data_IF_824315325547
#
_entry.id   IF_824315325547
#
_cell.length_a   1.000
_cell.length_b   1.000
_cell.length_c   1.000
_cell.angle_alpha   90.00
_cell.angle_beta   90.00
_cell.angle_gamma   90.00
#
_symmetry.space_group_name_H-M   'P 1'
#
loop_
_entity.id
_entity.type
_entity.pdbx_description
1 polymer ?
#
# COMPACT_ATOMS: atom_id res chain seq x y z
N UNK A 1 17.29 -21.11 0.43
CA UNK A 1 16.53 -19.91 1.02
C UNK A 1 14.73 -19.46 -0.08
N UNK A 2 13.92 -19.64 0.35
CA UNK A 2 12.64 -19.41 -0.27
C UNK A 2 12.85 -17.89 -1.19
N UNK A 3 11.65 -17.91 -2.04
CA UNK A 3 11.97 -16.34 -2.73
C UNK A 3 11.36 -15.21 -1.74
N UNK A 4 10.27 -15.98 -0.84
CA UNK A 4 9.34 -15.35 0.14
C UNK A 4 10.49 -14.69 1.11
N UNK A 5 11.32 -15.34 1.44
CA UNK A 5 12.49 -15.02 2.78
C UNK A 5 13.30 -14.23 1.96
N UNK A 6 13.77 -14.44 0.79
CA UNK A 6 14.54 -13.25 0.34
C UNK A 6 14.28 -11.82 0.02
N UNK A 7 13.08 -11.54 -0.04
CA UNK A 7 11.40 -10.79 -0.22
C UNK A 7 11.62 -10.08 1.07
N UNK A 8 11.59 -10.93 2.11
CA UNK A 8 11.15 -10.63 4.10
C UNK A 8 13.02 -9.96 3.91
N UNK A 9 13.97 -10.55 3.92
CA UNK A 9 14.90 -10.08 4.21
C UNK A 9 15.60 -8.50 3.48
N UNK A 10 14.88 -8.63 2.06
CA UNK A 10 15.61 -7.55 1.67
C UNK A 10 14.62 -5.95 2.24
N UNK A 11 13.41 -6.18 2.60
CA UNK A 11 12.48 -5.34 2.98
C UNK A 11 13.29 -4.86 4.13
N UNK A 12 13.62 -5.63 4.89
CA UNK A 12 14.33 -5.32 6.64
C UNK A 12 15.90 -4.99 6.80
N UNK A 13 16.68 -4.93 5.23
CA UNK A 13 17.84 -5.29 5.35
C UNK A 13 18.58 -3.11 5.51
N UNK A 14 19.61 -3.17 5.90
CA UNK A 14 19.87 -2.03 6.49
C UNK A 14 19.17 -1.00 7.29
N UNK A 15 18.83 -1.80 8.10
CA UNK A 15 17.92 -0.92 9.27
C UNK A 15 17.24 -0.71 8.40
N UNK A 16 16.13 -0.64 7.64
CA UNK A 16 15.21 0.00 7.00
C UNK A 16 13.87 -0.52 7.37
N UNK A 17 12.96 0.15 7.28
CA UNK A 17 11.61 -0.10 7.89
C UNK A 17 10.58 -0.04 6.96
N UNK A 18 9.03 -0.36 7.04
CA UNK A 18 8.00 -0.73 6.16
C UNK A 18 6.68 0.78 6.28
N UNK A 19 6.95 1.04 5.52
CA UNK A 19 5.80 2.60 5.64
C UNK A 19 3.96 1.75 4.86
N UNK A 20 3.61 2.11 6.29
CA UNK A 20 1.93 1.95 5.64
C UNK A 20 1.57 2.66 5.49
N UNK A 21 1.20 3.04 4.07
CA UNK A 21 0.49 3.66 3.30
C UNK A 21 -0.20 3.46 2.97
N UNK A 22 -1.52 2.50 3.51
CA UNK A 22 -2.49 1.59 3.06
C UNK A 22 -3.61 2.70 3.66
N UNK A 23 -4.18 3.74 3.78
CA UNK A 23 -4.93 4.06 4.64
C UNK A 23 -6.61 3.78 3.63
N UNK A 24 -7.41 3.66 4.16
CA UNK A 24 -8.31 3.41 3.20
C UNK A 24 -8.98 5.16 2.89
N UNK A 25 -10.06 5.01 1.48
CA UNK A 25 -10.74 6.03 1.23
C UNK A 25 -10.96 7.10 2.45
N UNK A 26 -12.03 6.35 3.65
CA UNK A 26 -12.44 7.01 4.48
C UNK A 26 -11.85 7.37 5.56
N UNK A 27 -10.36 6.94 5.77
CA UNK A 27 -9.17 7.37 6.90
C UNK A 27 -8.87 8.47 5.94
N UNK A 28 -8.07 8.39 4.62
CA UNK A 28 -7.93 9.53 3.95
C UNK A 28 -8.75 10.53 3.94
N UNK A 29 -10.07 10.75 3.79
CA UNK A 29 -10.88 11.65 3.48
C UNK A 29 -10.84 12.70 4.70
N UNK A 30 -11.41 11.78 5.97
CA UNK A 30 -10.80 12.87 7.16
C UNK A 30 -9.50 13.25 7.60
N UNK A 31 -8.27 12.88 6.92
CA UNK A 31 -7.15 13.56 6.98
C UNK A 31 -6.90 14.71 6.04
N UNK A 32 -7.46 14.56 5.09
CA UNK A 32 -7.56 15.93 3.99
C UNK A 32 -8.92 16.53 4.37
N UNK A 33 -9.74 16.64 5.07
CA UNK A 33 -10.52 17.73 5.23
C UNK A 33 -10.56 18.53 6.49
N UNK A 34 -9.30 17.42 7.47
CA UNK A 34 -8.69 18.44 8.43
C UNK A 34 -7.93 19.64 8.07
N UNK A 35 -7.44 19.16 7.12
CA UNK A 35 -6.47 20.34 6.43
C UNK A 35 -6.95 21.55 5.15
N UNK A 36 -8.53 21.46 5.06
CA UNK A 36 -9.31 21.92 3.97
C UNK A 36 -9.04 21.40 2.80
N UNK A 37 -8.55 20.22 2.38
CA UNK A 37 -8.49 19.58 1.10
C UNK A 37 -9.79 18.80 0.91
N UNK A 38 -10.37 18.66 -0.50
CA UNK A 38 -11.01 17.87 -0.84
C UNK A 38 -10.40 16.71 -1.31
N UNK A 39 -11.03 15.20 -0.56
CA UNK A 39 -10.82 13.62 -0.57
C UNK A 39 -11.62 13.62 -2.52
N UNK A 40 -10.55 14.03 -3.73
CA UNK A 40 -10.97 12.97 -4.79
C UNK A 40 -9.60 12.11 -5.01
N UNK A 41 -9.39 11.28 -6.03
CA UNK A 41 -8.96 10.46 -6.23
C UNK A 41 -6.94 10.86 -6.33
N UNK A 42 -7.20 12.17 -7.06
CA UNK A 42 -6.25 12.89 -7.81
C UNK A 42 -5.48 13.49 -6.31
N UNK A 43 -6.33 14.31 -5.12
CA UNK A 43 -5.50 14.90 -3.77
C UNK A 43 -5.07 13.42 -3.47
N UNK A 44 -5.82 12.43 -3.11
CA UNK A 44 -5.11 11.09 -2.16
C UNK A 44 -3.99 10.61 -2.58
N UNK A 45 -4.07 10.81 -4.34
CA UNK A 45 -2.77 10.35 -4.87
C UNK A 45 -1.35 11.40 -4.29
N UNK A 46 -1.95 12.55 -4.70
CA UNK A 46 -0.68 13.84 -4.77
C UNK A 46 -0.17 13.50 -3.18
N UNK A 47 -0.98 13.18 -1.90
CA UNK A 47 -0.62 12.97 -0.87
C UNK A 47 0.32 11.83 -0.63
N UNK A 48 -0.16 10.83 -1.31
CA UNK A 48 1.22 9.79 -1.18
C UNK A 48 2.19 9.85 -1.86
N UNK A 49 1.95 9.95 -3.22
CA UNK A 49 3.29 10.53 -4.09
C UNK A 49 4.25 11.60 -2.84
N UNK A 50 3.93 12.44 -2.41
CA UNK A 50 4.86 13.34 -1.48
C UNK A 50 5.79 12.13 -0.87
N UNK A 51 4.76 11.39 0.03
CA UNK A 51 5.78 10.32 0.60
C UNK A 51 7.01 9.58 -0.44
N UNK A 52 6.35 9.16 -1.28
CA UNK A 52 6.92 7.78 -2.09
C UNK A 52 8.07 8.81 -2.98
N UNK A 53 7.60 10.02 -2.92
CA UNK A 53 9.03 10.87 -4.03
C UNK A 53 9.94 11.82 -2.92
N UNK A 54 10.08 11.25 -1.50
CA UNK A 54 10.79 12.14 -0.88
C UNK A 54 12.09 11.33 -0.62
N UNK A 55 13.54 12.49 -0.50
CA UNK A 55 14.85 12.08 -0.25
C UNK A 55 14.94 11.02 0.65
N UNK A 56 14.24 10.42 1.83
CA UNK A 56 14.03 9.70 2.67
C UNK A 56 13.80 8.53 2.95
N UNK A 57 13.29 8.60 1.43
CA UNK A 57 12.60 6.67 1.12
C UNK A 57 14.10 5.97 0.84
N UNK A 58 15.35 6.12 0.39
CA UNK A 58 16.16 5.47 -0.40
C UNK A 58 16.73 5.23 1.15
N UNK A 59 16.52 5.88 1.92
CA UNK A 59 17.57 5.30 3.45
C UNK A 59 17.02 4.88 4.42
N UNK A 60 15.87 4.70 4.52
CA UNK A 60 14.84 4.55 5.64
C UNK A 60 13.86 3.13 5.22
N UNK A 61 13.32 3.16 3.76
CA UNK A 61 12.13 2.60 3.64
C UNK A 61 12.12 0.82 3.04
N UNK A 62 12.30 -0.19 3.12
CA UNK A 62 12.36 -1.20 2.69
C UNK A 62 11.12 -1.90 2.17
N UNK A 63 10.04 -1.44 2.61
CA UNK A 63 8.49 -1.58 1.59
C UNK A 63 7.81 -0.48 1.85
N UNK A 64 6.92 -1.34 1.22
CA UNK A 64 5.53 0.50 1.23
C UNK A 64 4.14 -0.78 1.37
N UNK A 65 3.39 -0.54 1.93
CA UNK A 65 1.85 -1.27 2.42
C UNK A 65 1.11 0.20 1.16
N UNK A 66 0.57 -0.44 0.09
CA UNK A 66 -0.13 0.23 -0.79
C UNK A 66 -1.71 0.14 -0.66
N UNK A 67 -2.82 1.14 -0.81
CA UNK A 67 -4.08 0.74 -0.86
C UNK A 67 -4.35 0.22 -2.14
N UNK A 68 -5.47 -0.32 -2.59
CA UNK A 68 -5.57 -0.87 -3.80
C UNK A 68 -6.28 0.22 -4.97
N UNK A 69 -6.89 1.21 -4.65
CA UNK A 69 -6.70 1.95 -5.43
C UNK A 69 -5.47 2.87 -5.65
N UNK A 70 -4.51 2.97 -5.08
CA UNK A 70 -3.47 3.61 -5.18
C UNK A 70 -2.19 2.61 -6.20
N UNK A 71 -3.00 1.06 -5.97
CA UNK A 71 -1.84 0.46 -6.83
C UNK A 71 -1.78 0.45 -7.95
N UNK A 72 -2.86 1.23 -8.64
CA UNK A 72 -3.57 1.32 -9.92
C UNK A 72 -3.56 2.28 -10.69
N UNK A 73 -3.06 3.41 -9.34
CA UNK A 73 -2.21 5.05 -10.13
C UNK A 73 -1.17 5.24 -10.68
N UNK A 74 -1.03 6.24 -11.61
CA UNK A 74 0.45 6.53 -12.33
C UNK A 74 0.31 8.02 -11.63
N UNK A 75 1.69 7.84 -11.28
CA UNK A 75 2.59 8.98 -10.99
C UNK A 75 2.31 10.48 -11.61
N UNK A 76 2.92 11.60 -11.27
CA UNK A 76 2.73 12.42 -12.01
C UNK A 76 3.98 13.11 -13.28
N UNK A 77 5.02 11.96 -12.94
CA UNK A 77 5.85 11.77 -13.67
C UNK A 77 5.64 10.53 -14.86
N UNK A 78 4.43 10.27 -15.01
CA UNK A 78 3.83 8.71 -15.29
C UNK A 78 4.39 7.37 -15.23
N UNK A 79 5.21 7.18 -14.36
CA UNK A 79 5.39 5.91 -13.58
C UNK A 79 4.30 5.61 -13.08
N UNK A 80 3.70 3.61 -12.73
CA UNK A 80 2.97 3.65 -11.57
C UNK A 80 3.60 3.53 -10.36
N UNK A 81 3.11 4.08 -9.47
CA UNK A 81 2.87 3.76 -7.84
C UNK A 81 3.98 2.56 -7.83
N UNK A 82 3.55 1.48 -8.27
CA UNK A 82 4.93 0.17 -7.67
C UNK A 82 5.70 0.42 -7.94
N UNK A 83 6.14 1.17 -9.40
CA UNK A 83 7.69 1.79 -10.18
C UNK A 83 8.17 2.44 -9.48
N UNK A 84 7.53 3.35 -9.20
CA UNK A 84 7.90 4.23 -8.51
C UNK A 84 8.79 4.52 -6.87
N UNK A 85 8.34 3.34 -6.14
CA UNK A 85 8.11 2.91 -5.28
C UNK A 85 9.33 1.73 -5.29
N UNK A 86 9.84 0.41 -6.50
CA UNK A 86 10.61 -0.11 -6.80
C UNK A 86 11.81 0.65 -6.99
N UNK A 87 11.84 2.00 -7.63
CA UNK A 87 12.94 3.00 -8.12
C UNK A 87 13.40 3.60 -6.94
N UNK A 88 13.11 3.46 -5.71
CA UNK A 88 13.23 4.12 -4.71
C UNK A 88 14.12 2.86 -3.69
N UNK A 89 14.10 1.78 -4.36
CA UNK A 89 14.87 0.43 -3.67
C UNK A 89 13.95 -0.13 -2.51
N UNK A 90 12.51 0.43 -2.65
CA UNK A 90 11.51 -0.60 -1.69
C UNK A 90 10.83 -1.69 -2.37
N UNK A 91 9.94 -2.57 -1.86
CA UNK A 91 9.25 -3.57 -2.57
C UNK A 91 8.01 -2.96 -1.76
N UNK A 92 6.85 -2.70 -3.12
CA UNK A 92 5.88 -2.32 -3.04
C UNK A 92 5.16 -4.40 -2.27
N UNK A 93 4.01 -3.11 -1.37
CA UNK A 93 2.89 -4.62 -1.20
C UNK A 93 1.79 -4.14 -1.27
N UNK A 94 0.90 -4.69 -0.62
CA UNK A 94 -0.88 -4.04 -0.59
C UNK A 94 -1.09 -5.10 -0.04
N UNK A 95 -2.23 -4.11 0.95
CA UNK A 95 -3.22 -4.34 1.91
C UNK A 95 -4.51 -5.37 1.35
N UNK A 96 -4.72 -6.06 1.61
CA UNK A 96 -5.74 -7.36 1.32
C UNK A 96 -6.55 -7.38 1.93
N UNK A 97 -7.03 -7.00 3.44
CA UNK A 97 -7.73 -6.53 4.04
C UNK A 97 -9.00 -5.76 4.31
N UNK A 98 -10.56 -6.15 4.44
CA UNK A 98 -10.96 -4.50 4.42
C UNK A 98 -11.43 -4.41 6.15
N UNK A 99 -11.05 -5.13 7.14
CA UNK A 99 -11.05 -4.82 7.98
C UNK A 99 -11.90 -5.87 9.12
N UNK A 100 -11.74 -5.71 10.13
CA UNK A 100 -12.31 -6.80 11.50
C UNK A 100 -13.73 -6.55 11.69
N UNK A 101 -14.46 -7.88 11.31
CA UNK A 101 -16.21 -7.39 11.45
C UNK A 101 -15.95 -8.90 12.59
N UNK A 102 -17.32 -8.31 13.28
CA UNK A 102 -17.76 -9.56 14.15
C UNK A 102 -18.15 -10.69 13.72
N UNK A 103 -17.41 -11.65 13.73
CA UNK A 103 -17.89 -13.20 13.87
C UNK A 103 -19.50 -13.56 14.04
N UNK A 104 -19.95 -13.96 12.76
CA UNK A 104 -21.12 -14.49 13.31
C UNK A 104 -21.42 -15.13 14.52
N UNK A 105 -22.72 -15.06 14.73
CA UNK A 105 -23.12 -16.10 15.95
C UNK A 105 -21.94 -15.87 17.64
N UNK A 106 -20.88 -14.76 17.46
CA UNK A 106 -19.68 -14.79 18.13
C UNK A 106 -19.95 -13.78 18.41
N UNK A 107 -20.59 -13.02 19.09
CA UNK A 107 -19.95 -11.36 19.31
C UNK A 107 -18.77 -10.74 19.79
N UNK A 108 -17.66 -11.76 20.80
CA UNK A 108 -16.66 -11.55 21.26
C UNK A 108 -15.35 -11.74 20.35
N UNK A 109 -15.57 -12.20 19.10
CA UNK A 109 -15.31 -12.45 18.34
C UNK A 109 -14.69 -11.97 17.00
N UNK A 110 -13.90 -11.24 16.34
CA UNK A 110 -13.54 -10.87 15.01
C UNK A 110 -12.93 -11.28 13.97
N UNK A 111 -13.68 -11.12 12.60
CA UNK A 111 -12.57 -12.19 11.73
C UNK A 111 -11.89 -10.95 10.80
N UNK A 112 -10.86 -11.13 10.31
CA UNK A 112 -10.92 -10.03 9.36
C UNK A 112 -10.97 -10.66 7.98
N UNK A 113 -11.56 -9.55 6.99
CA UNK A 113 -12.09 -9.50 5.68
C UNK A 113 -11.59 -9.37 4.78
N UNK A 114 -11.29 -9.45 3.54
CA UNK A 114 -10.49 -9.12 2.45
C UNK A 114 -9.64 -10.21 1.57
N UNK A 115 -9.98 -11.80 1.81
CA UNK A 115 -9.86 -12.69 1.29
C UNK A 115 -10.32 -12.99 -0.41
N UNK A 116 -11.47 -11.99 -0.94
CA UNK A 116 -11.69 -11.60 -2.19
C UNK A 116 -10.55 -11.02 -2.88
N UNK A 117 -10.00 -9.73 -2.04
CA UNK A 117 -8.81 -8.51 -2.63
C UNK A 117 -7.31 -9.49 -2.57
N UNK A 118 -6.99 -10.35 -1.83
CA UNK A 118 -5.98 -11.29 -1.72
C UNK A 118 -5.88 -12.36 -2.85
N UNK A 119 -6.99 -12.57 -3.27
CA UNK A 119 -6.95 -13.52 -4.47
C UNK A 119 -7.46 -12.79 -5.83
N UNK A 120 -7.26 -11.81 -5.85
CA UNK A 120 -6.90 -11.17 -7.16
C UNK A 120 -6.02 -10.46 -7.24
N UNK A 121 -5.25 -10.15 -5.98
CA UNK A 121 -3.90 -9.90 -6.41
C UNK A 121 -3.08 -11.28 -6.40
N UNK A 122 -2.74 -12.36 -5.95
CA UNK A 122 -2.22 -13.22 -6.38
C UNK A 122 -2.48 -13.80 -7.86
N UNK A 123 -4.12 -14.02 -7.88
CA UNK A 123 -4.23 -14.62 -8.80
C UNK A 123 -3.92 -14.28 -10.55
N UNK A 124 -3.61 -12.62 -10.31
CA UNK A 124 -3.54 -12.17 -11.80
C UNK A 124 -2.20 -11.31 -12.09
N UNK A 125 -1.21 -12.07 -11.34
CA UNK A 125 -0.10 -11.13 -11.40
C UNK A 125 0.66 -10.92 -12.76
N UNK A 126 0.11 -11.70 -13.86
CA UNK A 126 0.69 -11.29 -15.17
C UNK A 126 0.42 -9.85 -15.98
N UNK A 127 -0.90 -9.56 -15.18
CA UNK A 127 -1.76 -8.19 -16.17
C UNK A 127 -0.86 -7.05 -15.53
N UNK A 128 0.24 -7.17 -14.43
CA UNK A 128 0.34 -6.13 -14.24
C UNK A 128 1.98 -5.78 -14.62
N UNK A 129 2.51 -7.00 -15.33
CA UNK A 129 3.63 -6.73 -15.85
C UNK A 129 3.46 -6.38 -17.65
N UNK A 130 2.58 -6.44 -17.78
CA UNK A 130 2.52 -6.06 -19.16
C UNK A 130 1.58 -4.39 -18.84
#
# INVERSE_FOLDING_TARGET
MSELNKIALKIISNGKGILAADESNGTMTKRLEAVNVKSTPENRLSFREILFSSDGMKDCIGGVILYDETINQISSTGKSIPDLISNSGAVPGIKVDTGAKDLANSPKEKITEGLDLSLIHISEPTRRIH
#
